data_IF_311983993171
#
_entry.id   IF_311983993171
#
_cell.length_a   1.000
_cell.length_b   1.000
_cell.length_c   1.000
_cell.angle_alpha   90.00
_cell.angle_beta   90.00
_cell.angle_gamma   90.00
#
_symmetry.space_group_name_H-M   'P 1'
#
loop_
_entity.id
_entity.type
_entity.pdbx_description
1 polymer ?
#
# COMPACT_ATOMS: atom_id res chain seq x y z
N UNK A 1 -8.79 15.72 -16.55
CA UNK A 1 -7.46 14.48 -16.70
C UNK A 1 -6.51 15.49 -16.15
N UNK A 2 -6.88 15.45 -14.74
CA UNK A 2 -5.52 17.06 -14.36
C UNK A 2 -4.86 15.76 -13.22
N UNK A 3 -5.19 15.00 -12.74
CA UNK A 3 -4.24 14.30 -11.59
C UNK A 3 -3.12 13.68 -12.11
N UNK A 4 -2.73 13.58 -13.28
CA UNK A 4 -1.44 13.03 -13.03
C UNK A 4 -0.74 13.84 -14.46
N UNK A 5 -0.41 14.95 -13.74
CA UNK A 5 0.08 16.33 -14.07
C UNK A 5 1.64 15.50 -14.61
N UNK A 6 2.20 16.56 -15.69
CA UNK A 6 3.85 16.45 -15.59
C UNK A 6 4.70 16.31 -14.13
N UNK A 7 4.56 16.99 -13.08
CA UNK A 7 5.14 16.89 -11.94
C UNK A 7 4.78 15.56 -10.86
N UNK A 8 3.58 15.43 -11.21
CA UNK A 8 3.06 14.04 -10.70
C UNK A 8 3.57 12.63 -11.49
N UNK A 9 3.60 12.92 -12.53
CA UNK A 9 4.40 11.72 -13.36
C UNK A 9 5.96 11.85 -13.07
N UNK A 10 6.08 12.55 -13.19
CA UNK A 10 8.48 13.07 -12.76
C UNK A 10 8.03 12.18 -11.05
N UNK A 11 7.64 12.44 -10.32
CA UNK A 11 7.68 11.86 -9.12
C UNK A 11 7.41 10.30 -9.11
N UNK A 12 6.23 10.14 -9.98
CA UNK A 12 5.75 8.80 -9.72
C UNK A 12 6.87 7.96 -10.60
N UNK A 13 8.04 8.57 -11.69
CA UNK A 13 8.93 7.52 -12.23
C UNK A 13 10.04 7.57 -11.51
N UNK A 14 10.34 8.58 -10.41
CA UNK A 14 12.07 8.27 -9.58
C UNK A 14 11.27 7.53 -8.79
N UNK A 15 10.57 7.55 -7.86
CA UNK A 15 9.98 6.56 -6.62
C UNK A 15 10.09 5.33 -7.60
N UNK A 16 9.38 4.48 -8.66
CA UNK A 16 9.79 3.56 -9.62
C UNK A 16 11.36 3.00 -9.85
N UNK A 17 11.78 4.17 -10.21
CA UNK A 17 13.56 4.00 -10.60
C UNK A 17 14.25 3.56 -9.14
N UNK A 18 13.77 4.20 -8.23
CA UNK A 18 14.53 3.90 -6.80
C UNK A 18 14.18 2.14 -6.13
N UNK A 19 12.61 2.01 -6.28
CA UNK A 19 12.38 0.89 -6.09
C UNK A 19 12.58 -0.26 -6.62
N UNK A 20 12.58 -0.15 -7.85
CA UNK A 20 12.96 -1.31 -9.65
C UNK A 20 14.46 -1.38 -9.35
N UNK A 21 15.65 -0.34 -8.96
CA UNK A 21 17.02 -0.65 -8.99
C UNK A 21 17.90 -1.03 -7.78
N UNK A 22 17.06 -0.25 -6.58
CA UNK A 22 17.63 -0.47 -5.38
C UNK A 22 17.16 -1.43 -4.28
N UNK A 23 15.66 -1.63 -4.45
CA UNK A 23 14.67 -2.57 -3.59
C UNK A 23 13.87 -3.55 -4.72
N UNK A 24 14.68 -4.26 -5.53
CA UNK A 24 14.07 -4.89 -6.17
C UNK A 24 13.79 -6.61 -5.42
N UNK A 25 12.20 -6.80 -5.79
CA UNK A 25 11.68 -7.74 -5.32
C UNK A 25 10.98 -7.78 -3.79
N UNK A 26 11.17 -6.60 -2.92
CA UNK A 26 10.68 -6.02 -1.97
C UNK A 26 8.85 -6.05 -1.96
N UNK A 27 8.39 -5.81 -2.74
CA UNK A 27 7.52 -5.86 -2.92
C UNK A 27 6.21 -6.91 -3.22
N UNK A 28 5.09 -7.38 -2.12
CA UNK A 28 4.85 -8.86 -2.20
C UNK A 28 3.50 -7.98 -3.00
N UNK A 29 2.82 -7.24 -2.31
CA UNK A 29 0.94 -7.02 -2.46
C UNK A 29 1.10 -5.09 -2.44
N UNK A 30 0.55 -4.73 -3.07
CA UNK A 30 0.06 -3.29 -3.07
C UNK A 30 -1.48 -3.15 -3.69
N UNK A 31 -1.95 -2.60 -2.75
CA UNK A 31 -3.44 -2.52 -2.53
C UNK A 31 -4.26 -0.77 -3.15
N UNK A 32 -4.35 -0.83 -3.91
CA UNK A 32 -5.10 0.55 -4.17
C UNK A 32 -6.67 0.53 -3.96
N UNK A 33 -7.56 1.31 -2.85
CA UNK A 33 -8.45 0.89 -2.47
C UNK A 33 -9.36 2.59 -2.84
N UNK A 34 -10.74 2.20 -2.67
CA UNK A 34 -11.83 3.26 -2.91
C UNK A 34 -11.60 4.00 -4.87
N UNK A 35 -10.78 2.90 -5.00
CA UNK A 35 -11.08 3.32 -6.95
C UNK A 35 -11.63 3.43 -8.12
N UNK A 36 -12.40 4.96 -7.81
CA UNK A 36 -13.99 5.08 -8.83
C UNK A 36 -13.47 4.59 -10.70
N UNK A 37 -14.43 4.92 -11.09
CA UNK A 37 -14.37 4.74 -12.55
C UNK A 37 -13.78 5.43 -13.17
N UNK A 38 -13.18 6.72 -12.90
CA UNK A 38 -12.29 7.57 -13.37
C UNK A 38 -10.80 7.28 -12.93
N UNK A 39 -10.63 6.39 -11.86
CA UNK A 39 -8.90 5.61 -11.77
C UNK A 39 -9.28 4.22 -12.52
N UNK A 40 -10.27 3.61 -12.83
CA UNK A 40 -10.01 2.44 -13.68
C UNK A 40 -9.30 3.17 -14.96
N UNK A 41 -9.38 4.26 -15.85
CA UNK A 41 -8.73 4.80 -16.80
C UNK A 41 -7.35 5.39 -16.61
N UNK A 42 -7.16 5.99 -15.12
CA UNK A 42 -5.89 6.51 -14.97
C UNK A 42 -5.32 5.63 -14.75
N UNK A 43 -5.44 4.30 -14.50
CA UNK A 43 -4.42 3.08 -14.11
C UNK A 43 -4.14 1.90 -15.55
N UNK A 44 -4.84 2.45 -16.24
CA UNK A 44 -4.66 2.33 -17.43
C UNK A 44 -3.38 3.33 -18.63
N UNK A 45 -3.39 4.12 -18.26
CA UNK A 45 -2.45 4.68 -18.21
C UNK A 45 -1.21 4.41 -17.74
N UNK A 46 -0.97 4.78 -16.35
CA UNK A 46 -0.18 4.35 -15.21
C UNK A 46 0.69 3.02 -15.25
N UNK A 47 -0.10 1.96 -15.70
CA UNK A 47 0.43 0.70 -16.36
C UNK A 47 1.52 0.34 -17.21
N UNK A 48 1.25 1.72 -18.13
CA UNK A 48 2.33 1.39 -19.33
C UNK A 48 3.73 1.89 -18.74
N UNK A 49 3.44 2.64 -17.57
CA UNK A 49 5.18 2.58 -16.96
C UNK A 49 5.70 1.82 -15.90
N UNK A 50 4.83 0.81 -15.79
CA UNK A 50 4.99 -0.73 -14.84
C UNK A 50 5.43 -2.02 -15.46
N UNK A 51 6.47 -2.19 -14.82
CA UNK A 51 6.71 -3.66 -15.07
C UNK A 51 6.18 -4.38 -15.03
N UNK A 52 5.51 -5.57 -15.71
CA UNK A 52 4.58 -6.75 -15.55
C UNK A 52 4.61 -7.20 -14.25
N UNK A 53 5.73 -7.40 -13.75
CA UNK A 53 5.80 -8.13 -12.21
C UNK A 53 5.37 -7.20 -11.33
N UNK A 54 5.42 -6.01 -11.21
CA UNK A 54 4.62 -5.22 -10.07
C UNK A 54 3.16 -4.67 -10.66
N UNK A 55 3.03 -4.93 -11.85
CA UNK A 55 1.65 -5.11 -12.54
C UNK A 55 1.06 -6.13 -11.67
N UNK A 56 1.29 -6.96 -11.80
CA UNK A 56 0.63 -8.73 -10.89
C UNK A 56 0.55 -8.73 -9.63
N UNK A 57 1.43 -7.66 -9.32
CA UNK A 57 1.32 -7.85 -7.54
C UNK A 57 0.23 -5.99 -7.02
N UNK A 58 -0.16 -5.71 -8.01
CA UNK A 58 -0.95 -4.42 -7.92
C UNK A 58 -2.12 -4.86 -7.93
N UNK A 59 -3.47 -4.56 -6.93
CA UNK A 59 -4.53 -4.60 -6.87
C UNK A 59 -5.73 -3.06 -6.74
N UNK A 60 -6.65 -3.14 -7.86
CA UNK A 60 -6.81 -1.85 -7.51
C UNK A 60 -8.85 -2.19 -7.53
N UNK A 61 -8.90 -1.97 -6.31
CA UNK A 61 -9.95 -2.31 -5.80
C UNK A 61 -10.79 -1.04 -5.91
N UNK A 62 -12.79 -0.76 -5.90
CA UNK A 62 -13.53 -0.47 -5.52
C UNK A 62 -14.13 0.12 -4.15
N UNK A 63 -15.08 0.39 -3.99
CA UNK A 63 -15.73 0.20 -2.70
C UNK A 63 -15.65 -0.37 -1.89
N UNK A 64 -15.80 -1.91 -2.27
CA UNK A 64 -15.83 -2.92 -1.75
C UNK A 64 -15.12 -4.17 -1.92
N UNK A 65 -13.69 -3.29 -0.70
CA UNK A 65 -12.31 -3.70 -0.53
C UNK A 65 -12.15 -4.50 0.47
N UNK A 66 -12.85 -4.43 1.04
CA UNK A 66 -12.57 -5.09 2.60
C UNK A 66 -12.10 -6.40 2.75
N UNK A 67 -13.16 -6.76 1.80
CA UNK A 67 -13.23 -8.67 1.84
C UNK A 67 -11.73 -9.12 1.70
N UNK A 68 -11.87 -8.31 0.56
CA UNK A 68 -10.00 -8.59 -0.01
C UNK A 68 -9.11 -8.23 0.97
N UNK A 69 -8.57 -6.94 1.79
CA UNK A 69 -7.90 -6.83 2.78
C UNK A 69 -7.68 -7.67 3.33
N UNK A 70 -8.85 -8.31 4.24
CA UNK A 70 -9.33 -9.34 5.42
C UNK A 70 -8.69 -10.70 4.64
N UNK A 71 -8.77 -10.81 3.47
CA UNK A 71 -7.76 -12.26 3.06
C UNK A 71 -6.24 -12.00 3.34
N UNK A 72 -5.56 -10.81 3.01
CA UNK A 72 -4.37 -10.59 4.07
C UNK A 72 -4.07 -10.47 5.02
N UNK A 73 -4.87 -9.52 5.57
CA UNK A 73 -4.34 -8.56 6.77
C UNK A 73 -5.59 -9.05 7.73
N UNK A 74 -4.98 -9.52 8.73
CA UNK A 74 -5.77 -9.37 10.08
C UNK A 74 -6.73 -8.07 10.80
N UNK A 75 -7.78 -8.03 11.00
CA UNK A 75 -8.51 -6.94 11.58
C UNK A 75 -8.16 -6.46 12.47
N UNK A 76 -7.18 -7.77 13.31
CA UNK A 76 -6.75 -6.34 14.67
C UNK A 76 -5.75 -5.52 13.87
N UNK A 77 -4.95 -6.15 13.20
CA UNK A 77 -4.13 -5.01 12.33
C UNK A 77 -4.45 -4.18 11.37
N UNK A 78 -5.59 -4.02 10.69
CA UNK A 78 -6.05 -3.26 9.70
C UNK A 78 -6.54 -1.95 10.52
N UNK A 79 -6.31 -0.66 10.20
CA UNK A 79 -6.90 0.50 10.70
C UNK A 79 -8.36 0.67 10.78
N UNK A 80 -9.53 1.00 11.83
CA UNK A 80 -10.15 1.21 11.79
C UNK A 80 -11.10 1.98 10.53
N UNK A 81 -10.40 3.00 10.40
CA UNK A 81 -10.88 3.84 8.76
C UNK A 81 -10.98 3.02 7.51
N UNK A 82 -10.23 2.01 7.65
CA UNK A 82 -9.91 0.74 6.16
C UNK A 82 -10.76 -0.47 6.54
N UNK A 83 -11.78 -0.08 7.72
CA UNK A 83 -12.96 -0.89 7.90
C UNK A 83 -11.85 -2.17 8.94
N UNK A 84 -11.28 -1.83 9.65
CA UNK A 84 -10.68 -3.49 10.46
C UNK A 84 -10.75 -2.65 11.95
N UNK A 85 -9.74 -3.30 12.96
CA UNK A 85 -10.21 -2.95 14.54
C UNK A 85 -8.92 -2.04 15.10
N UNK A 86 -8.08 -1.89 14.40
CA UNK A 86 -6.76 -1.12 14.89
C UNK A 86 -7.34 0.11 15.19
N UNK A 87 -6.91 0.95 16.58
CA UNK A 87 -7.15 1.96 16.78
C UNK A 87 -6.09 2.58 16.85
N UNK A 88 -4.51 2.44 17.52
CA UNK A 88 -3.62 2.64 18.11
C UNK A 88 -4.11 3.72 19.16
N UNK A 89 -4.79 3.66 19.94
CA UNK A 89 -4.97 4.75 21.00
C UNK A 89 -4.02 5.33 21.75
N UNK A 90 -3.00 4.51 22.03
CA UNK A 90 -2.05 4.67 22.68
C UNK A 90 -0.75 5.49 22.56
N UNK A 91 -1.21 5.96 20.52
CA UNK A 91 0.07 6.67 20.37
C UNK A 91 -0.71 7.42 19.40
N UNK A 92 -2.07 7.83 19.43
CA UNK A 92 -2.54 9.15 18.76
C UNK A 92 -2.87 8.51 17.29
N UNK A 93 -3.09 7.60 17.29
CA UNK A 93 -4.11 7.14 16.24
C UNK A 93 -3.11 6.12 15.18
N UNK A 94 -3.57 5.51 13.79
CA UNK A 94 -2.91 5.05 13.23
C UNK A 94 -2.12 5.35 12.27
N UNK A 95 -2.58 6.52 12.20
CA UNK A 95 -1.38 7.27 11.03
C UNK A 95 -0.35 7.99 11.85
N UNK A 96 -0.21 8.08 13.34
CA UNK A 96 1.01 8.95 13.81
C UNK A 96 1.95 7.20 14.76
N UNK A 97 1.33 6.31 14.36
CA UNK A 97 1.35 4.92 15.14
C UNK A 97 2.21 4.21 14.39
N UNK A 98 3.71 4.00 15.11
CA UNK A 98 4.69 2.83 14.69
C UNK A 98 4.53 1.43 15.13
N UNK A 99 3.57 0.99 14.92
CA UNK A 99 2.91 -0.04 16.01
C UNK A 99 3.10 -1.53 15.26
N UNK A 100 4.42 -2.52 15.17
CA UNK A 100 4.47 -3.72 14.61
C UNK A 100 5.41 -4.27 15.63
N UNK A 101 6.29 -5.85 14.95
CA UNK A 101 6.50 -6.77 15.37
C UNK A 101 7.66 -6.08 16.12
N UNK A 102 8.68 -5.56 15.41
CA UNK A 102 10.05 -4.55 15.65
C UNK A 102 10.17 -3.89 17.13
N UNK A 103 8.69 -3.86 17.93
CA UNK A 103 8.40 -3.38 19.20
C UNK A 103 8.60 -4.56 20.27
N UNK A 104 8.45 -5.88 19.95
CA UNK A 104 8.88 -6.43 20.61
C UNK A 104 10.31 -7.20 21.20
N UNK A 105 10.41 -6.87 22.69
CA UNK A 105 11.30 -7.20 23.45
C UNK A 105 11.70 -8.40 23.29
N UNK A 106 11.04 -9.23 23.20
CA UNK A 106 11.07 -11.70 23.21
C UNK A 106 11.57 -11.26 21.81
N UNK A 107 10.83 -11.07 20.70
CA UNK A 107 11.32 -11.20 19.41
C UNK A 107 12.65 -10.48 18.63
N UNK A 108 13.11 -9.29 19.52
CA UNK A 108 14.30 -8.78 18.92
C UNK A 108 15.32 -9.57 20.18
N UNK A 109 15.25 -10.29 21.37
CA UNK A 109 16.02 -11.14 22.00
C UNK A 109 16.29 -12.09 21.59
N UNK A 110 15.05 -12.82 20.39
CA UNK A 110 15.13 -14.27 19.75
C UNK A 110 16.32 -13.76 18.09
N UNK A 111 16.72 -12.57 18.14
CA UNK A 111 17.45 -12.13 16.90
C UNK A 111 18.21 -11.75 17.23
N UNK A 112 18.91 -11.30 17.98
CA UNK A 112 20.07 -11.27 18.72
C UNK A 112 20.96 -12.15 18.83
#
# INVERSE_FOLDING_TARGET
MSNFSKPARYIFMEIQKIDSSYYPETLNKLFIVNAGSGFKMLWKAVKAFLGERTVAKIQVLGSNYLNVLLEAIDPSNLPTFLGGNCTCSDSGGCLMSDQGPWKNSELLEMIQ
#
